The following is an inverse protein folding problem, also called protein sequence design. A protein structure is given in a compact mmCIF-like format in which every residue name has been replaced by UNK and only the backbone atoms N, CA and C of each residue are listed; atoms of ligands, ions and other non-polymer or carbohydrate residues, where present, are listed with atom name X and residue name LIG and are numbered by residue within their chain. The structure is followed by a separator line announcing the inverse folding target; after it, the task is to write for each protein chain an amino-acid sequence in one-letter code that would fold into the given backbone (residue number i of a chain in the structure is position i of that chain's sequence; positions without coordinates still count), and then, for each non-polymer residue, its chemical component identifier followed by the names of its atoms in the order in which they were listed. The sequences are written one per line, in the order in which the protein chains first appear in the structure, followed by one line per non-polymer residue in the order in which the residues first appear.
data_IF_931058865933
#
_entry.id   IF_931058865933
#
_cell.length_a   1.000
_cell.length_b   1.000
_cell.length_c   1.000
_cell.angle_alpha   90.00
_cell.angle_beta   90.00
_cell.angle_gamma   90.00
#
_symmetry.space_group_name_H-M   'P 1'
#
loop_
_entity.id
_entity.type
_entity.pdbx_description
1 polymer ?
#
# COMPACT_ATOMS: atom_id res chain seq x y z
N UNK A 1 54.09 4.17 19.33
CA UNK A 1 53.28 4.17 18.36
C UNK A 1 54.17 3.19 17.28
N UNK A 2 53.51 2.22 16.71
CA UNK A 2 54.14 1.27 15.92
C UNK A 2 53.21 1.57 14.33
N UNK A 3 54.20 2.14 13.87
CA UNK A 3 53.47 2.26 12.19
C UNK A 3 53.78 0.85 11.30
N UNK A 4 52.85 0.58 10.96
CA UNK A 4 52.78 -0.46 9.68
C UNK A 4 52.35 0.10 8.50
N UNK A 5 52.90 -0.33 7.09
CA UNK A 5 52.07 0.79 6.36
C UNK A 5 50.55 0.25 5.82
N UNK A 6 49.80 -0.30 7.01
CA UNK A 6 48.60 -0.91 6.44
C UNK A 6 47.42 -0.33 7.73
N UNK A 7 48.22 0.59 8.65
CA UNK A 7 47.28 0.80 10.11
C UNK A 7 47.98 1.41 11.11
N UNK A 8 47.06 1.97 11.87
CA UNK A 8 47.95 2.45 13.29
C UNK A 8 47.48 1.91 14.35
N UNK A 9 48.27 1.63 15.58
CA UNK A 9 47.63 1.19 16.49
C UNK A 9 47.84 1.76 17.86
N UNK A 10 46.89 1.87 18.44
CA UNK A 10 46.76 2.92 19.85
C UNK A 10 47.16 2.04 21.08
N UNK A 11 48.53 2.07 21.25
CA UNK A 11 48.11 1.41 22.79
C UNK A 11 48.30 2.28 23.73
N UNK A 12 47.20 2.05 24.70
CA UNK A 12 47.15 2.65 26.04
C UNK A 12 47.47 2.13 27.34
N UNK A 13 48.70 2.15 27.69
CA UNK A 13 48.78 1.27 29.14
C UNK A 13 49.57 0.27 29.05
N UNK A 14 50.06 0.00 27.59
CA UNK A 14 50.75 -1.17 27.50
C UNK A 14 49.23 -2.49 26.66
N UNK A 15 48.49 -1.63 26.52
CA UNK A 15 47.46 -2.55 26.27
C UNK A 15 46.85 -2.30 24.59
N UNK A 16 47.02 -3.75 23.77
CA UNK A 16 46.31 -3.26 22.60
C UNK A 16 44.78 -2.63 22.22
N UNK A 17 44.31 -1.68 22.08
CA UNK A 17 42.58 -1.41 22.08
C UNK A 17 41.80 -1.52 20.98
N UNK A 18 42.80 -1.30 20.02
CA UNK A 18 42.39 -1.84 18.12
C UNK A 18 43.21 -1.35 17.16
N UNK A 19 43.04 -1.61 16.15
CA UNK A 19 43.72 -1.22 14.91
C UNK A 19 42.84 -0.55 14.03
N UNK A 20 43.27 0.65 13.54
CA UNK A 20 42.80 1.63 12.96
C UNK A 20 43.23 1.72 11.51
N UNK A 21 42.62 0.75 10.23
CA UNK A 21 42.99 0.68 9.21
C UNK A 21 42.21 1.86 7.81
N UNK A 22 43.18 2.71 7.07
CA UNK A 22 42.62 3.90 6.22
C UNK A 22 42.65 3.21 5.08
N UNK A 23 41.01 3.38 4.54
CA UNK A 23 41.31 2.74 2.75
C UNK A 23 40.87 3.66 2.18
N UNK A 24 41.52 4.15 0.58
CA UNK A 24 41.14 5.09 0.17
C UNK A 24 39.81 5.30 -1.02
N UNK A 25 39.30 3.97 -1.09
CA UNK A 25 38.03 3.57 -2.22
C UNK A 25 37.32 2.49 -1.00
N UNK A 26 36.05 2.19 -1.40
CA UNK A 26 35.36 0.77 -1.03
C UNK A 26 36.07 -0.13 -2.13
N UNK A 27 36.36 -0.87 -1.34
CA UNK A 27 36.71 -2.90 -2.41
C UNK A 27 35.90 -3.67 -1.71
N UNK A 28 35.52 -4.18 -2.29
CA UNK A 28 34.57 -5.83 -1.68
C UNK A 28 35.61 -7.03 -1.87
N UNK A 29 36.73 -7.37 -2.57
CA UNK A 29 37.59 -7.92 -2.64
C UNK A 29 38.61 -7.59 -1.14
N UNK A 30 38.44 -6.64 -0.49
CA UNK A 30 39.54 -6.03 0.75
C UNK A 30 38.74 -6.48 1.56
N UNK A 31 39.32 -7.81 2.52
CA UNK A 31 38.69 -8.32 4.22
C UNK A 31 38.02 -6.99 4.76
N UNK A 32 38.76 -5.87 4.77
CA UNK A 32 38.83 -4.65 5.37
C UNK A 32 37.74 -3.94 5.36
N UNK A 33 37.10 -4.08 4.20
CA UNK A 33 35.71 -3.86 3.88
C UNK A 33 34.43 -4.54 4.01
N UNK A 34 34.89 -5.70 4.86
CA UNK A 34 33.83 -6.79 5.22
C UNK A 34 33.53 -6.53 7.31
N UNK A 35 32.71 -7.15 7.55
CA UNK A 35 32.64 -7.16 9.26
C UNK A 35 33.99 -8.11 9.29
N UNK A 36 34.45 -7.45 10.36
CA UNK A 36 35.43 -7.87 11.48
C UNK A 36 35.16 -7.91 12.77
N UNK A 37 34.53 -9.27 13.02
CA UNK A 37 34.33 -9.60 14.74
C UNK A 37 35.64 -9.56 15.55
N UNK A 38 36.48 -8.36 15.20
CA UNK A 38 37.82 -7.80 16.05
C UNK A 38 37.73 -6.62 16.38
N UNK A 39 38.66 -6.39 17.39
CA UNK A 39 39.16 -4.91 17.37
C UNK A 39 40.17 -4.02 16.47
N UNK A 40 39.29 -4.30 14.98
CA UNK A 40 39.44 -3.62 13.87
C UNK A 40 38.56 -2.74 12.80
N UNK A 41 39.02 -1.14 12.87
CA UNK A 41 38.22 -0.22 12.56
C UNK A 41 38.79 -0.02 11.14
N UNK A 42 37.75 0.09 10.52
CA UNK A 42 38.35 0.63 9.01
C UNK A 42 37.79 1.73 8.68
N UNK A 43 38.28 2.80 8.30
CA UNK A 43 37.96 3.94 8.03
C UNK A 43 38.24 4.52 6.54
N UNK A 44 37.35 5.16 5.51
CA UNK A 44 37.12 5.73 4.60
C UNK A 44 37.48 7.53 4.41
N UNK A 45 37.31 8.01 3.43
CA UNK A 45 37.21 9.32 3.60
C UNK A 45 36.37 9.63 2.63
N UNK A 46 35.31 10.63 2.90
CA UNK A 46 34.59 11.00 1.79
C UNK A 46 34.83 12.69 1.61
N UNK A 47 34.36 13.28 0.47
CA UNK A 47 34.37 14.59 -0.03
C UNK A 47 33.16 15.48 0.60
N UNK A 48 32.49 15.04 0.90
CA UNK A 48 31.20 15.49 1.22
C UNK A 48 30.10 14.28 1.68
N UNK A 49 29.03 14.80 2.52
CA UNK A 49 27.95 14.63 3.07
C UNK A 49 27.80 13.27 2.36
N UNK A 50 27.04 13.62 0.93
CA UNK A 50 26.10 12.55 0.29
C UNK A 50 27.17 11.70 0.02
N UNK A 51 28.44 11.92 -0.19
CA UNK A 51 29.57 10.62 -0.57
C UNK A 51 29.75 9.75 0.05
N UNK A 52 29.88 10.16 1.43
CA UNK A 52 29.76 9.72 3.10
C UNK A 52 28.77 8.93 3.23
N UNK A 53 27.51 9.50 2.98
CA UNK A 53 26.32 8.30 3.27
C UNK A 53 26.23 7.81 1.90
N UNK A 54 26.67 7.98 0.74
CA UNK A 54 26.89 6.62 -0.04
C UNK A 54 27.43 5.60 0.37
N UNK A 55 28.80 5.84 0.82
CA UNK A 55 29.80 4.77 1.15
C UNK A 55 29.13 4.20 2.38
N UNK A 56 28.66 4.62 3.23
CA UNK A 56 27.72 4.03 4.68
C UNK A 56 26.71 3.13 3.90
N UNK A 57 25.42 3.53 3.14
CA UNK A 57 24.67 2.96 2.68
C UNK A 57 25.20 1.27 1.86
N UNK A 58 26.52 1.49 1.07
CA UNK A 58 27.11 0.28 0.41
C UNK A 58 27.74 -0.46 1.74
N UNK A 59 28.07 0.07 2.50
CA UNK A 59 28.77 -0.92 3.62
C UNK A 59 27.68 -1.90 4.59
N UNK A 60 26.58 -0.86 4.89
CA UNK A 60 25.88 -1.82 5.85
C UNK A 60 24.78 -2.40 4.70
N UNK A 61 24.69 -2.46 3.07
CA UNK A 61 23.55 -2.68 2.26
C UNK A 61 24.38 -4.43 1.99
N UNK A 62 25.66 -4.73 1.82
CA UNK A 62 26.33 -5.49 1.78
C UNK A 62 26.98 -6.34 3.18
N UNK A 63 27.13 -5.39 4.18
CA UNK A 63 27.81 -6.17 5.41
C UNK A 63 26.68 -6.47 6.57
N UNK A 64 25.41 -6.38 6.42
CA UNK A 64 25.14 -6.60 7.29
C UNK A 64 23.06 -5.79 7.38
N UNK A 65 22.58 -5.65 6.15
CA UNK A 65 21.13 -5.12 6.05
C UNK A 65 20.03 -4.92 7.17
N UNK A 66 19.79 -3.93 7.81
CA UNK A 66 18.50 -4.33 8.35
C UNK A 66 19.28 -3.76 10.11
N UNK A 67 20.25 -4.36 10.63
CA UNK A 67 20.82 -4.11 11.45
C UNK A 67 21.17 -2.77 12.25
N UNK A 68 22.07 -2.41 11.95
CA UNK A 68 22.46 -0.87 12.83
C UNK A 68 23.35 0.39 11.96
N UNK A 69 22.99 1.56 12.13
CA UNK A 69 23.96 2.60 11.65
C UNK A 69 23.83 3.65 12.50
N UNK A 70 24.92 4.36 12.45
CA UNK A 70 25.04 5.70 13.16
C UNK A 70 25.74 7.09 12.56
N UNK A 71 25.42 7.60 13.02
CA UNK A 71 25.78 8.84 12.27
C UNK A 71 26.19 10.56 13.32
N UNK A 72 27.45 10.57 13.06
CA UNK A 72 27.60 12.04 14.21
C UNK A 72 27.57 13.06 13.50
N UNK A 73 26.94 14.03 13.81
CA UNK A 73 26.35 14.86 13.76
C UNK A 73 26.05 16.14 14.51
N UNK A 74 25.93 17.40 13.76
CA UNK A 74 25.18 18.68 14.66
C UNK A 74 23.57 18.27 14.75
N UNK A 75 23.20 17.99 15.73
CA UNK A 75 21.49 17.65 16.15
C UNK A 75 20.59 18.33 15.58
N UNK A 76 20.84 19.85 15.37
CA UNK A 76 20.46 20.90 14.62
C UNK A 76 19.77 20.40 13.20
N UNK A 77 21.26 19.86 12.97
CA UNK A 77 20.84 19.54 11.07
C UNK A 77 19.92 18.41 10.94
N UNK A 78 18.63 18.74 10.99
CA UNK A 78 18.12 17.71 10.68
C UNK A 78 17.58 16.93 9.57
N UNK A 79 17.45 18.54 8.31
CA UNK A 79 18.11 17.33 7.02
C UNK A 79 19.12 16.67 6.77
N UNK A 80 20.12 16.73 6.87
CA UNK A 80 20.60 15.58 7.17
C UNK A 80 20.45 14.55 7.71
N UNK A 81 19.89 14.35 8.91
CA UNK A 81 19.51 13.23 10.16
C UNK A 81 18.56 12.41 9.28
N UNK A 82 17.38 13.15 8.71
CA UNK A 82 16.12 12.72 7.50
C UNK A 82 17.17 11.89 6.36
N UNK A 83 17.78 12.75 5.83
CA UNK A 83 18.40 12.21 4.53
C UNK A 83 19.33 10.95 4.92
N UNK A 84 20.03 11.15 5.49
CA UNK A 84 20.56 9.53 6.16
C UNK A 84 19.67 8.52 6.85
N UNK A 85 18.39 8.87 7.10
CA UNK A 85 17.95 7.69 7.67
C UNK A 85 16.86 7.32 6.86
N UNK A 86 16.12 8.23 5.93
CA UNK A 86 15.56 7.92 4.59
C UNK A 86 16.90 6.88 4.06
N UNK A 87 18.06 7.12 3.52
CA UNK A 87 18.72 6.32 2.83
C UNK A 87 19.37 4.62 3.67
N UNK A 88 19.66 4.61 4.37
CA UNK A 88 20.39 3.42 5.36
C UNK A 88 18.91 2.34 5.04
N UNK A 89 19.01 1.20 4.59
CA UNK A 89 18.48 0.05 5.27
C UNK A 89 19.03 -0.73 6.64
N UNK A 90 18.62 0.29 7.87
CA UNK A 90 18.69 -0.22 8.95
C UNK A 90 17.50 0.25 9.78
N UNK A 91 16.75 -0.80 10.75
CA UNK A 91 15.78 -0.77 11.45
C UNK A 91 16.44 0.15 12.88
N UNK A 92 17.62 0.58 12.92
CA UNK A 92 18.17 1.18 13.82
C UNK A 92 19.00 2.72 13.46
N UNK A 93 18.59 3.83 13.78
CA UNK A 93 19.16 5.15 12.91
C UNK A 93 19.91 5.38 14.46
N UNK A 94 21.11 5.65 14.47
CA UNK A 94 21.60 6.19 16.05
C UNK A 94 21.88 7.66 15.98
N UNK A 95 21.73 8.55 16.40
CA UNK A 95 22.66 9.83 16.36
C UNK A 95 23.53 9.91 17.42
N UNK A 96 24.86 10.51 17.52
CA UNK A 96 25.79 11.02 18.00
C UNK A 96 25.77 9.59 19.31
N UNK A 97 25.61 8.86 18.93
CA UNK A 97 25.74 7.07 19.50
C UNK A 97 26.74 6.20 19.27
N UNK A 98 27.30 5.15 19.69
CA UNK A 98 27.72 4.21 18.58
C UNK A 98 26.74 3.26 19.08
N UNK A 99 26.64 2.14 17.92
CA UNK A 99 25.98 1.17 17.51
C UNK A 99 26.02 0.30 18.34
N UNK A 100 27.19 0.43 18.96
CA UNK A 100 27.56 -1.02 19.63
C UNK A 100 27.01 -1.02 21.24
N UNK A 101 26.50 0.49 21.34
CA UNK A 101 25.68 0.79 23.11
C UNK A 101 24.03 0.88 22.64
N UNK A 102 24.31 2.20 21.58
CA UNK A 102 22.37 2.32 21.26
C UNK A 102 21.65 1.85 20.83
N UNK A 103 22.26 0.69 20.35
CA UNK A 103 21.70 -0.29 19.38
C UNK A 103 20.69 -1.30 20.62
N UNK A 104 21.44 -1.19 21.71
CA UNK A 104 21.02 -1.96 22.32
C UNK A 104 19.75 -1.66 23.69
N UNK A 105 19.89 -0.20 23.74
CA UNK A 105 19.16 0.60 24.66
C UNK A 105 20.01 0.56 26.47
N UNK A 106 19.15 0.73 27.25
CA UNK A 106 19.13 0.57 28.67
C UNK A 106 19.60 1.99 28.71
N UNK A 107 20.80 2.31 29.25
CA UNK A 107 21.42 3.61 30.02
C UNK A 107 21.46 4.70 28.91
N UNK A 108 21.62 4.49 27.66
CA UNK A 108 22.23 4.70 26.14
C UNK A 108 21.10 5.38 25.67
N UNK A 109 19.81 4.47 25.57
CA UNK A 109 18.54 5.07 24.81
C UNK A 109 17.24 4.62 25.01
N UNK A 110 16.57 5.31 26.04
CA UNK A 110 15.57 5.32 26.29
C UNK A 110 14.15 5.02 25.11
N UNK A 111 14.38 5.39 23.56
CA UNK A 111 13.86 4.37 22.59
C UNK A 111 13.45 3.56 22.48
N UNK A 112 14.30 2.83 22.57
CA UNK A 112 14.45 1.34 21.98
C UNK A 112 14.26 -0.16 23.53
N UNK A 113 13.75 -0.52 23.65
CA UNK A 113 13.53 -1.69 24.61
C UNK A 113 15.02 -2.19 24.97
N UNK A 114 15.13 -2.52 26.34
CA UNK A 114 16.78 -2.86 26.56
C UNK A 114 16.70 -4.87 25.68
N UNK A 115 17.68 -4.69 24.83
CA UNK A 115 18.17 -6.13 24.38
C UNK A 115 19.49 -6.22 24.30
N UNK A 116 19.63 -7.76 23.91
CA UNK A 116 20.69 -8.04 22.70
C UNK A 116 20.00 -8.86 21.34
N UNK A 117 19.06 -8.91 21.85
CA UNK A 117 18.55 -9.68 20.40
C UNK A 117 17.82 -8.65 19.17
N UNK A 118 18.47 -7.69 18.46
CA UNK A 118 18.08 -7.09 17.67
C UNK A 118 17.51 -7.49 15.95
N UNK A 119 16.56 -7.19 16.35
CA UNK A 119 15.72 -7.33 14.89
C UNK A 119 15.90 -6.62 13.83
N UNK A 120 16.19 -7.13 12.76
CA UNK A 120 16.58 -6.37 11.35
C UNK A 120 15.77 -6.43 10.46
N UNK A 121 14.63 -6.52 10.59
CA UNK A 121 12.96 -5.98 9.34
C UNK A 121 13.30 -7.45 8.29
N UNK A 122 12.81 -7.07 7.62
CA UNK A 122 12.46 -7.51 5.70
C UNK A 122 14.16 -7.21 5.18
N UNK A 123 14.93 -5.95 5.49
CA UNK A 123 16.32 -5.85 5.14
C UNK A 123 16.87 -6.97 5.44
N UNK A 124 16.78 -7.66 7.00
CA UNK A 124 17.62 -8.71 7.31
C UNK A 124 17.21 -10.13 6.83
N UNK A 125 15.76 -9.98 6.37
CA UNK A 125 15.15 -11.39 6.39
C UNK A 125 14.51 -11.82 7.22
N UNK A 126 14.21 -10.70 8.60
CA UNK A 126 13.56 -11.04 9.65
C UNK A 126 12.15 -10.72 10.00
N UNK A 127 11.19 -11.39 10.76
CA UNK A 127 9.75 -10.46 10.84
C UNK A 127 9.74 -9.61 11.69
N UNK A 128 10.77 -9.08 12.41
CA UNK A 128 10.72 -8.30 13.47
C UNK A 128 12.04 -7.40 13.21
N UNK A 129 11.53 -5.91 13.63
CA UNK A 129 12.01 -4.76 12.89
C UNK A 129 12.63 -4.07 14.56
N UNK A 130 11.85 -4.28 15.67
CA UNK A 130 12.69 -3.75 17.29
C UNK A 130 13.76 -4.83 18.08
N UNK A 131 13.99 -4.36 19.01
CA UNK A 131 14.73 -4.64 20.41
C UNK A 131 13.99 -5.91 20.36
N UNK A 132 14.54 -7.17 20.51
CA UNK A 132 13.50 -8.27 20.64
C UNK A 132 12.95 -8.72 22.37
N UNK A 133 11.89 -8.58 22.60
CA UNK A 133 11.59 -8.49 23.84
C UNK A 133 10.54 -9.52 24.27
N UNK A 134 9.81 -9.75 25.57
CA UNK A 134 8.70 -10.60 26.08
C UNK A 134 7.64 -10.49 25.02
N UNK A 135 7.20 -9.30 24.45
CA UNK A 135 6.04 -9.09 23.54
C UNK A 135 6.80 -10.01 22.16
N UNK A 136 7.63 -10.36 21.86
CA UNK A 136 7.82 -11.11 20.75
C UNK A 136 7.72 -12.78 21.00
N UNK A 137 7.71 -13.31 22.07
CA UNK A 137 7.58 -14.46 22.97
C UNK A 137 6.04 -15.14 23.09
N UNK A 138 5.44 -14.37 22.99
CA UNK A 138 3.36 -13.98 23.38
C UNK A 138 2.58 -14.20 22.15
N UNK A 139 1.80 -14.79 22.23
CA UNK A 139 0.50 -14.99 21.38
C UNK A 139 -0.75 -13.80 21.81
N UNK A 140 -0.57 -12.59 21.02
CA UNK A 140 -1.27 -11.39 21.55
C UNK A 140 -2.69 -11.85 20.63
N UNK A 141 -3.88 -12.09 21.50
CA UNK A 141 -5.08 -12.17 21.45
C UNK A 141 -6.14 -10.78 21.38
N UNK A 142 -6.38 -10.47 20.16
CA UNK A 142 -7.08 -8.91 20.21
C UNK A 142 -8.63 -9.19 20.28
N UNK A 143 -9.37 -8.84 21.16
CA UNK A 143 -11.00 -8.96 21.63
C UNK A 143 -11.76 -7.49 20.97
N UNK A 144 -12.09 -7.87 19.95
CA UNK A 144 -12.67 -6.44 19.43
C UNK A 144 -14.30 -6.82 19.68
N UNK A 145 -14.88 -5.55 20.43
CA UNK A 145 -16.45 -5.32 20.41
C UNK A 145 -17.05 -4.55 19.60
N UNK A 146 -18.13 -4.69 19.54
CA UNK A 146 -18.95 -3.76 18.72
C UNK A 146 -19.13 -2.82 19.19
N UNK A 147 -18.71 -1.55 18.67
CA UNK A 147 -19.46 0.09 18.82
C UNK A 147 -20.90 -0.05 18.93
N UNK A 148 -21.29 0.43 19.83
CA UNK A 148 -22.88 0.64 19.65
C UNK A 148 -23.67 1.66 18.90
N UNK A 149 -22.51 2.85 18.44
CA UNK A 149 -23.22 3.79 18.17
C UNK A 149 -23.13 3.67 16.38
N UNK A 150 -22.88 2.66 16.18
CA UNK A 150 -23.91 2.05 14.54
C UNK A 150 -25.55 1.99 14.42
N UNK A 151 -26.19 2.93 14.79
CA UNK A 151 -27.11 2.81 15.09
C UNK A 151 -28.20 2.56 14.03
N UNK A 152 -27.43 2.27 13.02
CA UNK A 152 -28.19 2.43 11.57
C UNK A 152 -27.91 1.11 10.64
N UNK A 153 -28.81 0.49 10.22
CA UNK A 153 -28.01 -0.82 8.64
C UNK A 153 -28.99 -0.23 7.27
N UNK A 154 -28.41 -0.09 6.43
CA UNK A 154 -28.71 -0.07 5.06
C UNK A 154 -28.77 -1.36 4.36
N UNK A 155 -29.50 -2.08 4.13
CA UNK A 155 -29.22 -3.20 3.26
C UNK A 155 -29.81 -2.73 1.63
N UNK A 156 -30.05 -3.26 0.49
CA UNK A 156 -30.66 -2.97 -0.90
C UNK A 156 -31.55 -3.45 -0.34
N UNK A 157 -32.46 -2.93 -1.63
CA UNK A 157 -34.32 -2.55 -1.81
C UNK A 157 -34.59 -4.13 -1.70
N UNK A 158 -33.73 -4.79 -2.95
CA UNK A 158 -34.27 -6.02 -3.31
C UNK A 158 -32.49 -7.19 -3.34
N UNK A 159 -32.67 -8.33 -3.08
CA UNK A 159 -31.54 -9.34 -3.54
C UNK A 159 -32.46 -10.54 -4.19
N UNK A 160 -32.31 -11.00 -5.44
CA UNK A 160 -32.26 -12.19 -5.55
C UNK A 160 -31.13 -13.17 -5.03
N UNK A 161 -31.24 -14.26 -4.79
CA UNK A 161 -30.32 -15.35 -4.35
C UNK A 161 -31.10 -16.48 -4.55
N UNK A 162 -30.71 -17.19 -5.77
CA UNK A 162 -31.29 -18.67 -6.52
C UNK A 162 -30.50 -18.99 -7.80
N UNK A 163 -30.11 -20.04 -8.04
CA UNK A 163 -29.61 -20.43 -8.63
C UNK A 163 -31.21 -20.34 -10.07
N UNK A 164 -30.83 -19.45 -11.35
CA UNK A 164 -31.28 -19.03 -12.07
C UNK A 164 -32.32 -18.14 -12.31
N UNK A 165 -32.11 -17.27 -10.91
CA UNK A 165 -33.06 -16.10 -10.43
C UNK A 165 -32.61 -14.58 -11.42
N UNK A 166 -31.94 -14.39 -12.41
CA UNK A 166 -30.92 -13.78 -13.04
C UNK A 166 -32.68 -13.09 -14.00
N UNK A 167 -32.71 -13.91 -14.82
CA UNK A 167 -34.48 -13.88 -15.87
C UNK A 167 -35.07 -13.01 -15.04
N UNK A 168 -35.71 -13.45 -13.79
CA UNK A 168 -36.40 -12.82 -12.91
C UNK A 168 -35.75 -11.29 -12.22
N UNK A 169 -35.18 -11.23 -12.33
CA UNK A 169 -34.35 -9.75 -11.69
C UNK A 169 -34.45 -9.27 -12.45
N UNK A 170 -34.56 -9.43 -13.85
CA UNK A 170 -34.07 -8.58 -15.16
C UNK A 170 -35.43 -8.46 -15.84
N UNK A 171 -36.18 -8.96 -15.73
CA UNK A 171 -37.80 -8.98 -15.92
C UNK A 171 -38.49 -7.91 -15.00
N UNK A 172 -38.34 -7.42 -13.49
CA UNK A 172 -38.37 -6.48 -13.12
C UNK A 172 -38.16 -4.59 -13.85
N UNK A 173 -37.32 -4.61 -13.97
CA UNK A 173 -36.30 -3.77 -14.85
C UNK A 173 -37.52 -2.94 -15.86
N UNK A 174 -38.69 -4.22 -16.49
CA UNK A 174 -39.50 -3.58 -18.00
C UNK A 174 -40.49 -3.54 -17.21
N UNK A 175 -40.87 -4.77 -16.32
CA UNK A 175 -42.56 -4.73 -16.59
C UNK A 175 -42.98 -4.20 -14.77
N UNK A 176 -42.13 -3.75 -13.91
CA UNK A 176 -41.89 -3.41 -12.35
C UNK A 176 -41.14 -1.51 -12.57
N UNK A 177 -40.25 -1.36 -12.86
CA UNK A 177 -39.68 -0.07 -13.60
C UNK A 177 -39.96 0.32 -14.68
N UNK A 178 -40.43 -0.11 -15.51
CA UNK A 178 -40.49 0.85 -17.01
C UNK A 178 -39.19 1.13 -17.58
N UNK A 179 -37.93 0.26 -17.17
CA UNK A 179 -36.81 1.06 -17.74
C UNK A 179 -36.17 0.14 -18.91
N UNK A 180 -35.68 1.59 -20.15
CA UNK A 180 -35.51 1.19 -21.53
C UNK A 180 -34.50 1.23 -22.24
N UNK A 181 -32.81 1.62 -21.20
CA UNK A 181 -31.59 1.51 -21.72
C UNK A 181 -30.66 1.30 -20.68
N UNK A 182 -29.83 0.27 -20.87
CA UNK A 182 -29.48 -0.51 -19.94
C UNK A 182 -27.96 -0.25 -20.15
N UNK A 183 -26.61 0.10 -19.34
CA UNK A 183 -25.51 0.16 -19.16
C UNK A 183 -24.93 -0.93 -18.66
N UNK A 184 -24.26 -1.98 -19.55
CA UNK A 184 -23.12 -3.04 -18.79
C UNK A 184 -22.39 -2.81 -18.52
N UNK A 185 -21.59 -2.82 -16.70
CA UNK A 185 -20.00 -2.93 -16.71
C UNK A 185 -19.48 -3.86 -16.58
N UNK A 186 -18.56 -4.51 -16.93
CA UNK A 186 -17.82 -5.56 -16.53
C UNK A 186 -16.39 -5.75 -17.32
N UNK A 187 -15.54 -6.35 -16.47
CA UNK A 187 -13.84 -6.95 -16.85
C UNK A 187 -14.10 -7.41 -18.61
N UNK A 188 -12.53 -7.65 -18.97
CA UNK A 188 -12.47 -8.22 -19.99
C UNK A 188 -12.76 -9.46 -20.39
N UNK A 189 -12.10 -10.18 -19.27
CA UNK A 189 -12.36 -11.80 -18.87
C UNK A 189 -14.08 -11.77 -19.04
N UNK A 190 -14.62 -11.57 -18.26
CA UNK A 190 -16.14 -11.85 -18.08
C UNK A 190 -16.88 -11.45 -19.61
N UNK A 191 -16.89 -10.46 -20.02
CA UNK A 191 -16.94 -10.18 -21.34
C UNK A 191 -16.98 -10.89 -22.68
N UNK A 192 -15.23 -11.45 -23.03
CA UNK A 192 -14.94 -12.19 -23.99
C UNK A 192 -15.44 -13.85 -24.19
N UNK A 193 -15.61 -13.84 -22.41
CA UNK A 193 -15.83 -15.58 -22.03
C UNK A 193 -17.43 -15.72 -22.45
N UNK A 194 -18.41 -14.66 -22.89
CA UNK A 194 -19.47 -14.51 -22.67
C UNK A 194 -20.80 -14.60 -21.49
N UNK A 195 -19.79 -14.48 -20.36
CA UNK A 195 -20.45 -13.94 -19.20
C UNK A 195 -21.65 -12.52 -18.99
N UNK A 196 -21.72 -11.88 -20.19
CA UNK A 196 -22.39 -10.84 -20.50
C UNK A 196 -23.65 -11.27 -21.29
N UNK A 197 -23.73 -12.70 -21.88
CA UNK A 197 -24.65 -12.77 -22.62
C UNK A 197 -25.90 -13.66 -22.25
N UNK A 198 -26.19 -13.97 -20.95
CA UNK A 198 -27.54 -14.39 -20.43
C UNK A 198 -27.90 -12.86 -20.01
N UNK A 199 -27.32 -11.85 -19.52
CA UNK A 199 -27.94 -10.65 -19.41
C UNK A 199 -28.34 -9.44 -21.00
N UNK A 200 -27.35 -10.02 -21.84
CA UNK A 200 -27.84 -8.98 -23.01
C UNK A 200 -28.72 -9.77 -24.12
N UNK A 201 -28.63 -11.09 -23.89
CA UNK A 201 -29.89 -11.67 -24.56
C UNK A 201 -31.16 -11.53 -23.49
N UNK A 202 -31.40 -11.10 -22.27
CA UNK A 202 -32.39 -11.09 -21.54
C UNK A 202 -33.09 -9.39 -22.12
N UNK A 203 -32.43 -8.65 -22.27
CA UNK A 203 -32.53 -7.13 -22.35
C UNK A 203 -32.78 -7.13 -23.83
N UNK A 204 -32.83 -7.70 -25.05
CA UNK A 204 -33.08 -8.02 -26.27
C UNK A 204 -34.72 -8.46 -26.31
N UNK A 205 -34.26 -9.66 -25.59
CA UNK A 205 -35.95 -9.81 -25.32
C UNK A 205 -37.12 -9.26 -24.88
N UNK A 206 -36.72 -8.11 -24.23
CA UNK A 206 -37.65 -7.55 -23.45
C UNK A 206 -37.25 -5.82 -23.94
N UNK A 207 -36.67 -5.67 -25.32
CA UNK A 207 -37.18 -4.64 -26.10
C UNK A 207 -36.19 -3.22 -25.33
N UNK A 208 -35.07 -3.72 -24.32
CA UNK A 208 -34.24 -2.79 -23.90
C UNK A 208 -32.86 -2.66 -24.27
N UNK A 209 -32.86 -1.60 -25.00
CA UNK A 209 -31.79 -1.05 -25.29
C UNK A 209 -30.48 -1.11 -24.43
N UNK A 210 -29.36 -1.93 -24.75
CA UNK A 210 -27.76 -1.55 -23.82
C UNK A 210 -26.60 -1.58 -24.62
N UNK A 211 -25.71 -1.19 -23.79
CA UNK A 211 -24.67 -1.13 -24.40
C UNK A 211 -23.66 -1.58 -23.59
N UNK A 212 -22.30 -2.19 -23.15
CA UNK A 212 -21.46 -2.69 -22.36
C UNK A 212 -20.06 -1.88 -22.84
N UNK A 213 -19.90 -1.49 -21.47
CA UNK A 213 -18.18 -0.94 -20.61
C UNK A 213 -17.35 -2.21 -20.50
N UNK A 214 -16.43 -2.55 -20.70
CA UNK A 214 -15.38 -3.96 -20.65
C UNK A 214 -14.53 -4.03 -20.50
N UNK A 215 -13.92 -2.98 -20.50
CA UNK A 215 -12.58 -2.07 -20.20
C UNK A 215 -12.04 -2.05 -18.52
N UNK A 216 -12.80 -2.91 -17.88
CA UNK A 216 -12.62 -2.35 -16.15
C UNK A 216 -11.29 -3.13 -15.65
N UNK A 217 -9.95 -2.69 -15.27
CA UNK A 217 -8.99 -3.23 -15.03
C UNK A 217 -8.87 -4.06 -13.67
N UNK A 218 -8.20 -4.89 -12.92
CA UNK A 218 -7.93 -4.89 -11.79
C UNK A 218 -7.49 -3.77 -11.33
N UNK A 219 -8.35 -3.75 -9.85
CA UNK A 219 -7.79 -1.67 -8.77
C UNK A 219 -8.06 -0.62 -10.03
N UNK A 220 -9.62 -0.45 -10.42
CA UNK A 220 -10.15 0.78 -11.19
C UNK A 220 -9.37 1.71 -10.96
N UNK A 221 -9.06 2.54 -12.13
CA UNK A 221 -8.47 3.88 -11.94
C UNK A 221 -9.39 5.13 -12.01
N UNK A 222 -9.14 6.17 -11.75
CA UNK A 222 -10.20 7.35 -11.88
C UNK A 222 -10.51 7.46 -13.22
N UNK A 223 -9.16 7.51 -14.06
CA UNK A 223 -9.60 7.63 -15.74
C UNK A 223 -10.56 6.98 -15.84
N UNK A 224 -10.58 5.51 -15.94
CA UNK A 224 -11.17 4.37 -16.27
C UNK A 224 -12.82 5.09 -15.37
N UNK A 225 -13.14 5.61 -14.67
CA UNK A 225 -14.04 5.56 -14.18
C UNK A 225 -14.82 7.20 -14.97
N UNK A 226 -14.11 7.55 -15.26
CA UNK A 226 -14.09 9.15 -15.89
C UNK A 226 -14.32 8.20 -17.36
N UNK A 227 -14.22 7.61 -18.08
CA UNK A 227 -13.86 7.30 -19.74
C UNK A 227 -15.62 6.56 -19.62
N UNK A 228 -15.88 5.95 -18.39
CA UNK A 228 -17.39 5.00 -18.44
C UNK A 228 -18.29 5.75 -18.33
N UNK A 229 -17.82 7.18 -17.51
CA UNK A 229 -18.90 8.21 -17.24
C UNK A 229 -19.29 8.81 -18.48
N UNK A 230 -18.51 9.24 -19.22
CA UNK A 230 -18.70 10.04 -20.45
C UNK A 230 -19.42 8.90 -21.30
N UNK A 231 -19.02 7.74 -21.45
CA UNK A 231 -19.93 6.83 -22.55
C UNK A 231 -21.37 6.52 -21.87
N UNK A 232 -21.32 6.72 -20.68
CA UNK A 232 -22.42 6.77 -20.10
C UNK A 232 -23.55 8.46 -20.44
N UNK A 233 -23.01 9.48 -20.57
CA UNK A 233 -23.67 10.34 -20.37
C UNK A 233 -24.19 10.12 -22.25
N UNK A 234 -23.04 9.72 -22.71
CA UNK A 234 -23.75 9.84 -24.17
C UNK A 234 -24.43 8.80 -24.76
N UNK A 235 -24.57 7.59 -24.06
CA UNK A 235 -25.47 6.69 -24.09
C UNK A 235 -26.87 6.92 -23.40
N UNK A 236 -27.12 7.86 -21.96
CA UNK A 236 -28.21 8.10 -21.23
C UNK A 236 -29.09 7.03 -20.96
N UNK A 237 -28.44 5.89 -19.82
CA UNK A 237 -28.59 4.71 -19.77
C UNK A 237 -29.60 5.49 -18.23
N UNK A 238 -30.96 5.00 -18.14
CA UNK A 238 -31.81 4.52 -16.63
C UNK A 238 -31.64 3.93 -16.16
N UNK A 239 -30.51 2.66 -16.27
CA UNK A 239 -30.20 1.59 -15.44
C UNK A 239 -28.83 1.22 -16.08
N UNK A 240 -27.82 0.82 -14.54
CA UNK A 240 -26.48 0.41 -14.84
C UNK A 240 -26.73 -1.23 -13.76
N UNK A 241 -25.86 -1.69 -14.62
CA UNK A 241 -25.64 -3.30 -14.08
C UNK A 241 -24.45 -3.65 -13.90
N UNK A 242 -23.59 -3.27 -13.04
CA UNK A 242 -22.34 -4.11 -12.75
C UNK A 242 -22.18 -5.46 -12.33
N UNK A 243 -21.43 -6.13 -13.05
CA UNK A 243 -21.43 -7.42 -13.76
C UNK A 243 -19.84 -7.77 -13.09
N UNK A 244 -19.64 -8.50 -12.51
CA UNK A 244 -18.19 -8.99 -11.95
C UNK A 244 -17.53 -8.26 -10.29
N UNK A 245 -16.47 -8.65 -10.19
CA UNK A 245 -15.81 -8.61 -9.14
C UNK A 245 -15.78 -7.11 -7.94
N UNK A 246 -15.41 -6.70 -7.29
CA UNK A 246 -15.18 -5.66 -6.57
C UNK A 246 -15.11 -4.97 -7.21
N UNK A 247 -13.84 -4.93 -8.51
CA UNK A 247 -13.22 -3.60 -9.49
C UNK A 247 -14.47 -3.33 -10.13
N UNK A 248 -15.46 -4.14 -11.02
CA UNK A 248 -16.05 -4.01 -11.81
C UNK A 248 -17.62 -3.10 -11.01
N UNK A 249 -17.50 -3.60 -9.84
CA UNK A 249 -18.60 -2.81 -9.03
C UNK A 249 -17.91 -1.73 -8.63
N UNK A 250 -16.62 -1.42 -8.08
CA UNK A 250 -16.06 -0.54 -7.72
C UNK A 250 -16.43 1.23 -8.96
N UNK A 251 -15.71 -0.09 -9.84
CA UNK A 251 -15.93 0.94 -10.75
C UNK A 251 -17.38 1.43 -11.60
N UNK A 252 -17.96 1.03 -11.56
CA UNK A 252 -19.33 1.53 -11.82
C UNK A 252 -19.98 1.81 -11.08
N UNK A 253 -19.46 1.81 -9.79
CA UNK A 253 -20.06 3.10 -8.55
C UNK A 253 -19.91 4.41 -8.68
N UNK A 254 -18.44 4.22 -9.21
CA UNK A 254 -17.58 5.32 -9.17
C UNK A 254 -18.12 6.19 -10.63
N UNK A 255 -18.30 5.36 -11.78
CA UNK A 255 -19.00 6.03 -13.24
C UNK A 255 -20.36 6.88 -12.69
N UNK A 256 -21.01 5.80 -11.62
CA UNK A 256 -22.30 6.21 -11.90
C UNK A 256 -22.59 7.79 -10.77
N UNK A 257 -21.59 8.06 -10.12
CA UNK A 257 -21.18 9.51 -9.53
C UNK A 257 -21.12 10.41 -10.31
N UNK A 258 -20.30 10.37 -11.38
CA UNK A 258 -20.16 11.16 -12.39
C UNK A 258 -20.60 11.25 -13.63
N UNK A 259 -21.77 10.28 -13.46
CA UNK A 259 -22.74 10.40 -14.79
C UNK A 259 -24.10 11.34 -13.93
N UNK A 260 -24.34 10.94 -12.59
CA UNK A 260 -25.15 11.80 -12.41
C UNK A 260 -25.27 13.02 -11.81
N UNK A 261 -24.08 13.27 -11.27
CA UNK A 261 -23.36 14.81 -10.87
C UNK A 261 -21.78 14.83 -11.66
N UNK A 262 -22.40 15.09 -13.59
CA UNK A 262 -20.94 15.98 -14.18
C UNK A 262 -20.01 16.48 -13.27
N UNK A 263 -20.50 17.62 -12.45
CA UNK A 263 -19.87 18.69 -11.98
C UNK A 263 -18.70 18.15 -11.03
N UNK A 264 -19.22 16.95 -10.66
CA UNK A 264 -19.10 16.28 -9.00
C UNK A 264 -17.43 16.13 -9.06
N UNK A 265 -16.47 15.97 -8.58
CA UNK A 265 -14.92 16.21 -8.35
C UNK A 265 -14.62 14.75 -7.80
N UNK A 266 -13.61 14.60 -7.97
CA UNK A 266 -13.09 13.17 -7.02
C UNK A 266 -12.42 13.58 -6.03
N UNK A 267 -12.03 14.80 -5.59
CA UNK A 267 -11.99 15.36 -4.37
C UNK A 267 -13.19 15.22 -3.32
N UNK A 268 -14.16 15.48 -3.76
CA UNK A 268 -15.58 15.75 -3.33
C UNK A 268 -15.93 14.69 -3.14
N UNK A 269 -15.95 13.77 -3.43
CA UNK A 269 -16.27 12.13 -3.70
C UNK A 269 -15.85 11.23 -3.02
N UNK A 270 -14.74 11.32 -2.21
CA UNK A 270 -13.54 11.11 -1.13
C UNK A 270 -13.55 11.39 0.08
N UNK A 271 -14.63 12.65 0.15
CA UNK A 271 -14.75 13.01 1.62
C UNK A 271 -16.14 11.99 2.51
N UNK A 272 -16.09 11.86 3.34
CA UNK A 272 -17.03 10.96 4.22
C UNK A 272 -18.27 11.60 4.15
N UNK A 273 -19.50 10.69 3.85
CA UNK A 273 -20.99 11.22 3.90
C UNK A 273 -20.83 13.41 2.67
N UNK A 274 -19.82 13.01 1.82
CA UNK A 274 -19.97 13.90 0.90
C UNK A 274 -20.90 13.35 -0.11
N UNK A 275 -21.14 12.69 -0.65
CA UNK A 275 -21.55 12.18 -1.91
C UNK A 275 -23.20 12.90 -1.76
N UNK A 276 -23.84 13.33 -2.84
CA UNK A 276 -25.26 13.50 -3.23
C UNK A 276 -26.08 12.60 -3.00
N UNK A 277 -27.08 12.71 -3.52
CA UNK A 277 -28.26 11.58 -3.91
C UNK A 277 -28.64 10.90 -4.90
N UNK A 278 -27.79 10.05 -5.17
CA UNK A 278 -27.61 8.59 -6.45
C UNK A 278 -29.41 8.00 -6.85
N UNK A 279 -29.26 7.67 -7.81
CA UNK A 279 -30.49 6.76 -8.53
C UNK A 279 -31.57 8.06 -9.29
N UNK A 280 -31.56 9.66 -9.43
CA UNK A 280 -31.74 10.50 -10.27
C UNK A 280 -32.23 10.09 -11.47
N UNK A 281 -30.71 9.70 -12.30
CA UNK A 281 -31.13 9.82 -13.50
C UNK A 281 -31.07 7.24 -13.66
N UNK A 282 -29.81 7.56 -13.32
CA UNK A 282 -29.95 5.77 -13.28
C UNK A 282 -30.13 4.80 -12.39
N UNK A 283 -30.77 3.95 -12.16
CA UNK A 283 -30.78 2.80 -10.98
C UNK A 283 -29.65 1.78 -11.04
N UNK A 284 -29.33 1.25 -9.61
CA UNK A 284 -28.30 0.79 -9.82
C UNK A 284 -28.41 -0.80 -9.90
N UNK A 285 -28.10 -2.06 -10.37
CA UNK A 285 -28.00 -3.26 -10.23
C UNK A 285 -26.59 -4.20 -10.01
N UNK A 286 -25.96 -4.75 -9.36
CA UNK A 286 -25.02 -5.42 -8.95
C UNK A 286 -25.18 -6.89 -9.13
N UNK A 287 -24.47 -7.64 -10.12
CA UNK A 287 -24.45 -9.18 -10.30
C UNK A 287 -22.80 -9.66 -9.64
N UNK A 288 -22.81 -10.37 -8.58
CA UNK A 288 -21.43 -10.73 -8.19
C UNK A 288 -21.23 -11.91 -8.92
N UNK A 289 -19.78 -11.93 -9.31
CA UNK A 289 -19.12 -13.24 -10.11
C UNK A 289 -18.33 -13.61 -8.99
N UNK A 290 -18.04 -12.88 -7.92
CA UNK A 290 -17.02 -13.81 -6.95
C UNK A 290 -17.30 -13.15 -5.30
N UNK A 291 -17.52 -14.30 -4.39
CA UNK A 291 -17.53 -14.22 -2.76
C UNK A 291 -16.58 -13.38 -2.18
N UNK A 292 -17.03 -12.59 -1.03
CA UNK A 292 -16.08 -12.19 -0.47
C UNK A 292 -16.01 -10.39 -0.08
N UNK A 293 -15.97 -9.77 -1.41
CA UNK A 293 -16.39 -8.42 -1.65
C UNK A 293 -16.97 -7.72 -0.51
N UNK A 294 -18.05 -8.30 -0.30
CA UNK A 294 -19.39 -7.44 -0.47
C UNK A 294 -19.69 -6.26 -0.90
N UNK A 295 -18.85 -5.81 -2.50
CA UNK A 295 -18.86 -4.47 -3.13
C UNK A 295 -20.45 -4.65 -3.33
N UNK A 296 -21.32 -5.60 -3.81
CA UNK A 296 -22.83 -5.18 -3.71
C UNK A 296 -23.42 -4.81 -2.79
N UNK A 297 -23.27 -4.81 -1.48
CA UNK A 297 -23.63 -4.13 -0.57
C UNK A 297 -23.48 -3.02 0.16
N UNK A 298 -21.94 -2.62 -0.38
CA UNK A 298 -21.64 -1.82 0.28
C UNK A 298 -21.51 0.27 -0.49
N UNK A 299 -21.94 0.75 0.39
CA UNK A 299 -21.74 2.29 -0.08
C UNK A 299 -20.49 2.69 -0.22
N UNK A 300 -19.13 2.08 -0.39
CA UNK A 300 -18.01 1.95 -0.51
C UNK A 300 -17.57 1.68 -2.09
N UNK A 301 -16.10 2.62 -2.65
CA UNK A 301 -15.86 1.84 -4.08
C UNK A 301 -14.09 2.14 -3.64
N UNK A 302 -13.59 1.59 -4.17
CA UNK A 302 -12.09 1.66 -4.18
C UNK A 302 -11.83 2.05 -5.75
N UNK A 303 -10.96 3.30 -5.70
CA UNK A 303 -10.66 3.20 -6.49
C UNK A 303 -8.66 4.20 -6.87
N UNK A 304 -8.30 3.36 -7.65
CA UNK A 304 -6.76 3.93 -7.55
C UNK A 304 -6.51 5.35 -8.23
N UNK A 305 -5.67 6.41 -7.88
CA UNK A 305 -5.31 7.62 -8.34
C UNK A 305 -3.83 7.27 -8.67
N UNK A 306 -3.28 6.70 -9.38
CA UNK A 306 -1.96 7.08 -10.05
C UNK A 306 -1.23 8.57 -10.15
N UNK A 307 -1.77 8.99 -10.13
CA UNK A 307 -1.38 10.87 -10.27
C UNK A 307 -0.78 11.35 -8.75
N UNK A 308 -1.89 11.12 -7.90
CA UNK A 308 -1.97 10.95 -6.88
C UNK A 308 -1.07 9.65 -5.67
N UNK A 309 -0.35 8.63 -6.39
CA UNK A 309 -0.37 7.39 -6.14
C UNK A 309 -0.93 6.92 -4.72
N UNK A 310 -2.13 7.07 -4.56
CA UNK A 310 -3.04 6.69 -3.16
C UNK A 310 -4.37 5.82 -4.08
N UNK A 311 -4.27 4.95 -3.39
CA UNK A 311 -5.53 4.27 -3.32
C UNK A 311 -6.89 4.72 -1.88
N UNK A 312 -8.18 4.90 -2.42
CA UNK A 312 -9.04 5.64 -1.88
C UNK A 312 -10.24 4.17 -1.93
#
# INVERSE_FOLDING_TARGET
MIESKEGFYHKLKGRLFGLLCEREKLDWEDPFSREKLSPILTMYKAKNFEEATNMAYELVYKGGAGHSSALYTDERKTDRINAYAEKMPSCRILINSPSSQGGISDLFNFRLEPSLSLGCGSWGGNSVSDNVGVKHLINIKTVAERRENMLWFRAPEKVYIKKGCLPVALDELKNVMGKKRAFIVTDTFLYENGYTKPITDKLDEMGIVHTTFFDVQPDPTLLNAKNGAAQMAAFKPDTIIALGGGSAMDAAKAMWIFYEYPEFTFEQAVVPFGLPELRQKAKFIAIPSTSGTATEVTAFSVITDYKAKIRY
#
